data_IF_356004659231
#
_entry.id   IF_356004659231
#
_cell.length_a   1.000
_cell.length_b   1.000
_cell.length_c   1.000
_cell.angle_alpha   90.00
_cell.angle_beta   90.00
_cell.angle_gamma   90.00
#
_symmetry.space_group_name_H-M   'P 1'
#
loop_
_entity.id
_entity.type
_entity.pdbx_description
1 polymer ?
#
# COMPACT_ATOMS: atom_id res chain seq x y z
N UNK A 1 29.66 1.75 16.20
CA UNK A 1 28.86 0.33 15.84
C UNK A 1 27.59 -0.26 16.63
N UNK A 2 27.26 0.96 17.33
CA UNK A 2 25.75 0.40 17.94
C UNK A 2 24.42 1.01 17.01
N UNK A 3 24.63 1.84 16.17
CA UNK A 3 23.55 2.73 14.90
C UNK A 3 23.76 1.64 14.19
N UNK A 4 24.71 1.26 14.04
CA UNK A 4 24.50 -0.04 12.48
C UNK A 4 23.99 -1.08 12.67
N UNK A 5 24.06 -1.97 14.13
CA UNK A 5 23.36 -3.04 14.27
C UNK A 5 21.40 -2.60 14.53
N UNK A 6 21.05 -1.42 15.10
CA UNK A 6 19.85 -0.95 14.64
C UNK A 6 19.18 -0.30 13.50
N UNK A 7 20.53 -0.21 12.87
CA UNK A 7 19.60 0.36 11.14
C UNK A 7 19.48 -1.04 10.49
N UNK A 8 20.57 -1.89 10.68
CA UNK A 8 20.43 -3.40 10.48
C UNK A 8 19.22 -4.34 10.74
N UNK A 9 19.02 -4.20 12.02
CA UNK A 9 17.97 -4.94 13.05
C UNK A 9 16.39 -4.31 12.11
N UNK A 10 16.60 -3.05 11.96
CA UNK A 10 15.85 -2.37 11.10
C UNK A 10 14.96 -2.83 10.25
N UNK A 11 15.87 -2.82 9.11
CA UNK A 11 15.66 -3.39 8.09
C UNK A 11 15.46 -5.01 7.65
N UNK A 12 16.31 -5.64 8.39
CA UNK A 12 15.60 -7.18 9.02
C UNK A 12 14.31 -7.38 9.18
N UNK A 13 14.10 -6.27 9.95
CA UNK A 13 12.63 -6.34 10.81
C UNK A 13 11.41 -5.91 9.54
N UNK A 14 11.62 -4.66 8.62
CA UNK A 14 11.34 -4.58 7.95
C UNK A 14 11.16 -5.49 6.49
N UNK A 15 11.97 -6.06 6.03
CA UNK A 15 11.66 -7.17 4.96
C UNK A 15 10.98 -8.78 5.75
N UNK A 16 11.53 -8.72 7.15
CA UNK A 16 10.74 -10.06 7.33
C UNK A 16 9.16 -9.93 7.25
N UNK A 17 8.90 -8.66 8.01
CA UNK A 17 7.48 -8.09 8.03
C UNK A 17 6.52 -8.18 6.67
N UNK A 18 7.70 -7.78 5.74
CA UNK A 18 7.60 -7.42 4.44
C UNK A 18 7.27 -8.89 3.92
N UNK A 19 7.99 -9.58 3.85
CA UNK A 19 7.57 -11.55 3.48
C UNK A 19 6.88 -11.94 3.91
N UNK A 20 6.46 -11.82 5.19
CA UNK A 20 5.47 -12.49 6.10
C UNK A 20 4.22 -11.85 5.46
N UNK A 21 4.20 -10.68 5.16
CA UNK A 21 2.64 -10.03 4.63
C UNK A 21 2.40 -10.99 3.39
N UNK A 22 3.37 -11.75 2.73
CA UNK A 22 2.47 -12.34 1.33
C UNK A 22 1.88 -13.59 2.14
N UNK A 23 1.70 -13.82 3.47
CA UNK A 23 0.95 -14.52 3.98
C UNK A 23 -0.45 -14.83 4.02
N UNK A 24 -1.34 -15.40 3.19
CA UNK A 24 -2.47 -15.03 3.09
C UNK A 24 -2.96 -15.41 4.51
N UNK A 25 -3.06 -15.98 5.07
CA UNK A 25 -3.45 -16.22 6.36
C UNK A 25 -3.16 -15.16 7.76
N UNK A 26 -2.53 -14.38 7.86
CA UNK A 26 -2.14 -13.25 8.41
C UNK A 26 -3.23 -12.59 9.04
N UNK A 27 -3.90 -12.39 10.15
CA UNK A 27 -4.89 -10.67 10.43
C UNK A 27 -4.49 -9.11 9.68
N UNK A 28 -4.73 -8.81 8.70
CA UNK A 28 -4.31 -8.11 8.26
C UNK A 28 -4.04 -6.58 9.27
N UNK A 29 -4.93 -6.40 10.13
CA UNK A 29 -5.21 -4.89 10.63
C UNK A 29 -3.86 -4.32 11.32
N UNK A 30 -3.00 -5.74 12.45
CA UNK A 30 -2.18 -5.36 13.33
C UNK A 30 -0.28 -5.09 12.53
N UNK A 31 -0.58 -5.94 11.21
CA UNK A 31 0.51 -6.19 10.94
C UNK A 31 0.70 -4.18 9.74
N UNK A 32 0.15 -3.54 9.30
CA UNK A 32 -0.40 -2.95 8.62
C UNK A 32 0.19 -1.45 9.70
N UNK A 33 -0.37 -1.76 11.19
CA UNK A 33 0.13 -0.73 11.62
C UNK A 33 1.22 -0.65 12.49
N UNK A 34 2.08 -1.95 12.33
CA UNK A 34 3.32 -2.16 12.69
C UNK A 34 4.13 -1.51 11.43
N UNK A 35 3.55 -1.67 9.86
CA UNK A 35 5.21 -1.63 9.14
C UNK A 35 4.68 -0.03 8.95
N UNK A 36 3.35 0.40 8.94
CA UNK A 36 3.08 2.26 8.90
C UNK A 36 3.89 2.60 10.24
N UNK A 37 4.46 2.43 11.18
CA UNK A 37 5.28 2.83 12.60
C UNK A 37 6.65 2.69 12.25
N UNK A 38 7.10 2.39 10.76
CA UNK A 38 8.61 1.73 10.55
C UNK A 38 8.72 3.36 9.79
N UNK A 39 8.69 3.88 9.20
CA UNK A 39 9.02 4.98 8.16
C UNK A 39 8.78 6.20 9.20
N UNK A 40 7.85 6.42 10.02
CA UNK A 40 7.82 7.41 11.29
C UNK A 40 9.07 6.96 11.90
N UNK A 41 9.45 6.16 12.92
CA UNK A 41 10.36 5.96 13.64
C UNK A 41 11.68 6.76 12.90
N UNK A 42 11.84 5.88 11.68
CA UNK A 42 13.09 6.21 10.44
C UNK A 42 12.57 8.24 11.16
N UNK A 43 12.03 8.32 10.57
CA UNK A 43 12.44 9.78 10.40
C UNK A 43 12.44 10.24 11.86
N UNK A 44 11.82 9.78 13.07
CA UNK A 44 12.02 10.31 14.66
C UNK A 44 13.17 10.20 14.39
N UNK A 45 14.33 8.93 14.83
CA UNK A 45 15.37 8.31 14.78
C UNK A 45 15.96 9.23 14.28
N UNK A 46 15.69 10.52 12.85
CA UNK A 46 16.65 10.72 11.96
C UNK A 46 16.81 12.64 12.83
N UNK A 47 15.60 12.74 13.01
CA UNK A 47 15.41 14.47 13.73
C UNK A 47 16.10 14.10 15.19
N UNK A 48 15.94 13.17 15.93
CA UNK A 48 16.12 13.38 17.08
C UNK A 48 17.82 13.47 17.47
N UNK A 49 18.39 11.94 16.33
CA UNK A 49 19.95 11.90 16.47
C UNK A 49 20.71 11.90 14.34
N UNK A 50 20.93 13.31 14.37
CA UNK A 50 20.58 13.91 12.96
C UNK A 50 22.45 13.40 12.55
N UNK A 51 23.18 13.10 13.71
CA UNK A 51 24.53 12.73 13.35
C UNK A 51 24.90 11.10 13.33
N UNK A 52 23.63 10.24 13.81
CA UNK A 52 23.64 9.24 13.49
C UNK A 52 23.36 8.35 13.19
N UNK A 53 22.30 8.81 12.66
CA UNK A 53 21.20 7.64 11.65
C UNK A 53 21.17 8.68 10.50
N UNK A 54 21.11 8.56 8.79
CA UNK A 54 20.72 9.00 7.66
C UNK A 54 19.52 8.29 7.21
N UNK A 55 18.49 8.58 6.51
CA UNK A 55 17.61 8.37 5.41
C UNK A 55 18.31 8.59 3.97
N UNK A 56 19.11 7.75 3.65
CA UNK A 56 19.54 8.16 2.16
C UNK A 56 19.57 7.06 1.71
N UNK A 57 19.30 7.42 0.08
CA UNK A 57 19.57 6.74 -1.16
C UNK A 57 21.01 6.29 -1.95
N UNK A 58 21.26 4.77 -0.99
CA UNK A 58 22.51 4.42 -1.09
C UNK A 58 23.16 3.44 -0.24
N UNK A 59 24.25 2.37 -0.51
CA UNK A 59 24.80 2.10 0.04
C UNK A 59 25.82 2.31 1.14
N UNK A 60 26.53 3.79 0.58
CA UNK A 60 27.43 3.71 1.49
C UNK A 60 27.63 4.54 2.91
N UNK A 61 26.57 4.30 3.74
CA UNK A 61 25.82 4.98 5.06
C UNK A 61 25.93 4.09 6.04
N UNK A 62 27.13 3.66 6.98
CA UNK A 62 26.73 2.52 7.96
C UNK A 62 25.78 2.23 8.38
N UNK A 63 25.02 3.71 8.97
CA UNK A 63 22.97 3.16 9.66
C UNK A 63 22.38 4.08 8.41
N UNK A 64 22.10 3.15 7.65
CA UNK A 64 21.28 3.97 6.67
C UNK A 64 19.56 3.36 6.81
N UNK A 65 19.10 3.75 7.24
CA UNK A 65 17.22 3.44 7.14
C UNK A 65 16.12 3.41 6.12
N UNK A 66 16.81 4.45 5.09
CA UNK A 66 16.32 4.93 3.77
C UNK A 66 16.16 3.16 3.07
N UNK A 67 16.82 2.21 2.97
CA UNK A 67 16.30 0.24 2.59
C UNK A 67 14.92 -0.26 3.41
N UNK A 68 15.25 0.13 5.02
CA UNK A 68 13.68 -0.18 5.35
C UNK A 68 12.40 -0.15 4.94
N UNK A 69 12.88 1.80 4.75
CA UNK A 69 11.23 2.79 4.83
C UNK A 69 11.06 2.34 3.46
N UNK A 70 11.89 2.26 2.09
CA UNK A 70 11.63 1.50 0.83
C UNK A 70 10.92 0.13 0.82
N UNK A 71 11.14 -0.65 1.25
CA UNK A 71 10.41 -2.06 1.66
C UNK A 71 9.06 -2.06 2.45
N UNK A 72 9.17 -1.26 3.26
CA UNK A 72 7.89 -0.71 4.28
C UNK A 72 6.98 -0.13 3.28
N UNK A 73 7.44 1.40 2.77
CA UNK A 73 6.14 1.48 1.85
C UNK A 73 6.06 1.11 0.33
N UNK A 74 7.13 0.06 -0.16
CA UNK A 74 6.06 -0.84 -1.36
C UNK A 74 5.53 -1.71 -1.15
N UNK A 75 6.00 -2.50 0.38
CA UNK A 75 4.92 -3.96 0.70
C UNK A 75 3.24 -2.99 1.02
N UNK A 76 3.36 -1.83 1.91
CA UNK A 76 2.41 -0.63 1.87
C UNK A 76 1.49 -0.78 0.40
N UNK A 77 1.61 -0.08 -0.37
CA UNK A 77 1.18 0.26 -1.64
C UNK A 77 1.19 -1.06 -2.03
N UNK A 78 1.87 -2.01 -1.68
CA UNK A 78 1.55 -3.79 -2.79
C UNK A 78 0.16 -3.96 -2.14
N UNK A 79 0.03 -4.13 -1.06
CA UNK A 79 -1.30 -4.56 -0.14
C UNK A 79 -2.22 -3.95 -0.49
N UNK A 80 -2.43 -2.13 -0.71
CA UNK A 80 -3.44 -1.37 -1.20
C UNK A 80 -4.29 -2.10 -2.38
N UNK A 81 -3.27 -2.27 -3.23
CA UNK A 81 -3.55 -3.08 -4.70
C UNK A 81 -3.80 -3.86 -4.68
N UNK A 82 -3.69 -4.65 -3.92
CA UNK A 82 -3.92 -6.54 -3.94
C UNK A 82 -5.01 -6.52 -3.07
N UNK A 83 -5.00 -6.23 -1.94
CA UNK A 83 -6.66 -6.02 -1.23
C UNK A 83 -7.64 -5.73 -1.08
N UNK A 84 -7.32 -4.24 -1.55
CA UNK A 84 -8.65 -3.37 -0.85
C UNK A 84 -9.17 -2.70 -2.85
N UNK A 85 -9.80 -3.04 -3.40
CA UNK A 85 -11.03 -2.43 -4.59
C UNK A 85 -11.72 -1.12 -4.15
N UNK A 86 -11.13 -0.04 -4.30
CA UNK A 86 -11.71 1.52 -4.53
C UNK A 86 -12.61 1.35 -5.63
N UNK A 87 -13.53 2.11 -5.06
CA UNK A 87 -14.37 2.73 -6.01
C UNK A 87 -14.42 3.51 -7.18
N UNK A 88 -13.31 4.82 -6.12
CA UNK A 88 -12.45 5.38 -7.12
C UNK A 88 -11.04 5.77 -6.76
N UNK A 89 -10.24 5.82 -7.47
CA UNK A 89 -8.76 5.80 -6.90
C UNK A 89 -8.48 7.24 -7.36
N UNK A 90 -8.83 7.94 -7.62
CA UNK A 90 -9.05 9.84 -7.61
C UNK A 90 -8.50 10.22 -6.24
N UNK A 91 -9.53 10.34 -4.94
CA UNK A 91 -9.14 11.05 -4.01
C UNK A 91 -7.82 10.61 -3.62
N UNK A 92 -7.44 8.82 -3.23
CA UNK A 92 -6.29 8.46 -2.85
C UNK A 92 -5.05 8.33 -3.45
N UNK A 93 -5.14 9.00 -4.90
CA UNK A 93 -4.22 9.22 -5.49
C UNK A 93 -3.42 11.05 -5.53
N UNK A 94 -4.80 11.55 -5.18
CA UNK A 94 -4.26 12.83 -5.15
C UNK A 94 -3.90 13.21 -3.58
N UNK A 95 -4.26 12.32 -2.93
CA UNK A 95 -4.11 12.65 -1.55
C UNK A 95 -1.91 12.35 -2.11
N UNK A 96 -1.53 11.42 -1.93
CA UNK A 96 -0.73 10.80 -2.39
C UNK A 96 0.67 11.22 -2.90
N UNK A 97 -0.31 12.22 -4.07
CA UNK A 97 0.88 13.70 -4.90
C UNK A 97 0.90 14.52 -3.92
N UNK A 98 0.00 14.88 -3.32
CA UNK A 98 -0.23 16.44 -2.22
C UNK A 98 1.37 16.06 -1.41
N UNK A 99 1.07 14.88 -0.66
CA UNK A 99 1.98 14.29 0.57
C UNK A 99 3.46 14.57 -0.44
N UNK A 100 3.93 13.80 -1.83
CA UNK A 100 4.72 13.77 -2.56
C UNK A 100 5.70 15.27 -2.81
N UNK A 101 4.53 16.15 -3.18
CA UNK A 101 4.99 17.36 -3.72
C UNK A 101 5.29 18.45 -2.55
N UNK A 102 4.74 17.96 -1.60
CA UNK A 102 4.87 19.04 0.08
C UNK A 102 6.72 18.66 0.59
N UNK A 103 6.74 17.27 0.36
CA UNK A 103 7.50 16.30 1.13
C UNK A 103 9.09 16.79 -0.18
N UNK A 104 8.68 17.25 -1.25
CA UNK A 104 9.71 17.82 -2.74
C UNK A 104 9.88 19.26 -2.61
N UNK A 105 9.22 20.11 -1.81
CA UNK A 105 9.21 21.52 -1.48
C UNK A 105 10.06 21.97 -0.59
N UNK A 106 9.71 20.88 0.98
CA UNK A 106 10.83 20.65 1.97
C UNK A 106 11.80 20.01 1.49
N UNK A 107 12.18 19.16 0.99
CA UNK A 107 13.44 18.52 0.64
C UNK A 107 14.69 19.68 -0.37
N UNK A 108 13.36 20.13 -1.19
CA UNK A 108 14.05 21.01 -2.48
C UNK A 108 15.05 22.34 -1.90
N UNK A 109 14.48 22.94 -0.33
CA UNK A 109 14.57 23.86 0.04
C UNK A 109 15.88 23.78 1.67
N UNK A 110 15.59 22.26 2.16
CA UNK A 110 15.97 22.34 3.43
C UNK A 110 17.54 21.17 3.06
N UNK A 111 17.53 20.44 2.03
CA UNK A 111 18.41 19.22 1.93
C UNK A 111 19.13 19.44 0.36
N UNK A 112 20.31 19.89 0.42
CA UNK A 112 21.18 20.95 -0.58
C UNK A 112 21.84 19.26 -0.66
N UNK A 113 22.29 18.63 -0.38
CA UNK A 113 22.38 17.30 -0.73
C UNK A 113 21.84 16.68 -2.01
N UNK A 114 20.36 16.40 -1.48
CA UNK A 114 19.64 16.12 -2.36
C UNK A 114 19.15 17.03 -3.81
N UNK A 115 19.02 18.10 -3.66
CA UNK A 115 18.94 19.44 -4.42
C UNK A 115 20.31 19.22 -5.96
N UNK A 116 21.09 18.61 -5.57
CA UNK A 116 22.37 18.46 -6.67
C UNK A 116 21.99 16.81 -7.10
N UNK A 117 21.39 16.30 -6.66
CA UNK A 117 21.10 14.72 -7.28
C UNK A 117 19.46 14.91 -7.29
N UNK A 118 19.21 15.57 -8.74
CA UNK A 118 17.36 15.78 -8.87
C UNK A 118 16.57 14.29 -8.91
N UNK A 119 17.42 13.32 -9.50
CA UNK A 119 16.95 12.01 -9.59
C UNK A 119 16.55 11.15 -8.46
N UNK A 120 17.27 11.47 -7.72
CA UNK A 120 17.36 11.07 -6.28
C UNK A 120 15.88 11.25 -5.57
N UNK A 121 15.94 12.99 -5.57
CA UNK A 121 14.65 13.60 -4.93
C UNK A 121 13.60 13.21 -5.44
N UNK A 122 13.24 13.53 -7.01
CA UNK A 122 12.28 12.98 -7.92
C UNK A 122 12.15 10.90 -7.18
N UNK A 123 12.96 9.93 -6.92
CA UNK A 123 13.19 8.52 -6.24
C UNK A 123 12.38 8.56 -4.97
N UNK A 124 12.99 9.49 -4.20
CA UNK A 124 12.34 9.54 -2.71
C UNK A 124 11.46 9.99 -2.84
N UNK A 125 10.18 11.19 -3.25
CA UNK A 125 9.02 11.73 -3.46
C UNK A 125 8.09 10.38 -4.12
N UNK A 126 8.63 9.18 -5.29
CA UNK A 126 7.96 8.48 -5.45
C UNK A 126 7.59 7.20 -4.53
N UNK A 127 8.39 7.17 -3.57
CA UNK A 127 8.50 6.10 -1.76
C UNK A 127 7.46 6.84 -1.23
N UNK A 128 7.67 8.21 -0.92
CA UNK A 128 6.80 8.79 -0.10
C UNK A 128 5.53 9.00 -0.56
N UNK A 129 5.41 8.61 -1.73
CA UNK A 129 3.79 8.98 -2.81
C UNK A 129 3.62 7.73 -2.01
N UNK A 130 4.24 6.32 -2.56
CA UNK A 130 3.41 4.66 -2.60
C UNK A 130 3.74 4.69 -1.06
N UNK A 131 4.22 5.20 -0.10
CA UNK A 131 3.53 4.87 1.24
C UNK A 131 2.70 5.90 1.78
N UNK A 132 2.44 6.95 1.17
CA UNK A 132 1.38 7.70 1.72
C UNK A 132 -0.09 6.99 1.35
N UNK A 133 0.58 6.37 0.10
CA UNK A 133 -1.02 5.92 -0.72
C UNK A 133 -1.39 4.48 -0.10
N UNK A 134 -0.32 3.67 0.37
CA UNK A 134 -0.66 2.24 1.01
C UNK A 134 -1.04 2.60 2.15
N UNK A 135 -0.33 3.54 3.34
CA UNK A 135 -0.80 3.56 4.27
C UNK A 135 -2.34 4.09 4.41
N UNK A 136 -2.82 5.38 3.42
CA UNK A 136 -4.59 5.59 3.65
C UNK A 136 -5.26 4.60 3.32
N UNK A 137 -4.84 4.08 2.05
CA UNK A 137 -6.05 3.09 1.70
C UNK A 137 -6.33 1.89 2.97
N UNK A 138 -5.00 1.02 3.57
CA UNK A 138 -5.33 0.29 4.12
C UNK A 138 -5.84 1.00 5.49
N UNK A 139 -5.67 2.05 5.71
CA UNK A 139 -6.45 2.86 6.99
C UNK A 139 -7.87 3.12 7.22
N UNK A 140 -7.95 3.35 5.52
CA UNK A 140 -9.38 3.65 5.33
C UNK A 140 -10.62 2.54 4.98
N UNK A 141 -10.05 1.39 4.46
CA UNK A 141 -10.66 0.43 4.66
C UNK A 141 -10.69 -0.58 6.67
N UNK A 142 -9.02 -0.11 6.71
CA UNK A 142 -9.39 -1.01 8.12
C UNK A 142 -10.05 -0.45 9.37
N UNK A 143 -10.37 0.99 8.95
CA UNK A 143 -10.81 1.90 10.42
C UNK A 143 -12.21 1.88 10.01
N UNK A 144 -12.20 1.59 8.89
CA UNK A 144 -13.91 1.23 8.19
C UNK A 144 -15.13 1.17 9.46
N UNK A 145 -15.72 1.70 9.96
CA UNK A 145 -17.32 1.23 10.81
C UNK A 145 -18.33 1.42 10.80
N UNK A 146 -18.54 1.66 9.27
CA UNK A 146 -19.67 1.69 8.38
C UNK A 146 -20.24 0.62 7.88
N UNK A 147 -21.77 0.52 8.19
CA UNK A 147 -22.31 -1.20 8.02
C UNK A 147 -21.88 -1.23 6.35
N UNK A 148 -21.76 -2.63 6.31
CA UNK A 148 -21.35 -2.58 4.65
C UNK A 148 -22.60 -3.05 3.73
N UNK A 149 -22.72 -2.82 2.65
CA UNK A 149 -24.14 -2.80 2.19
C UNK A 149 -23.39 -3.85 1.18
N UNK A 150 -24.47 -4.98 0.82
CA UNK A 150 -24.20 -6.39 0.36
C UNK A 150 -25.27 -6.35 -0.56
N UNK A 151 -24.37 -6.04 -2.01
CA UNK A 151 -24.66 -6.22 -3.50
C UNK A 151 -24.13 -7.37 -3.98
N UNK A 152 -24.98 -7.60 -5.45
CA UNK A 152 -24.84 -9.23 -5.76
C UNK A 152 -24.28 -8.30 -7.56
N UNK A 153 -23.27 -9.18 -7.98
CA UNK A 153 -22.79 -9.28 -9.36
C UNK A 153 -22.52 -10.58 -9.96
N UNK A 154 -22.68 -10.48 -10.93
CA UNK A 154 -21.89 -11.96 -11.81
C UNK A 154 -20.76 -11.88 -12.61
N UNK A 155 -20.39 -12.94 -12.41
CA UNK A 155 -18.84 -13.03 -13.26
C UNK A 155 -19.12 -12.82 -14.87
N UNK A 156 -18.38 -12.49 -15.82
CA UNK A 156 -18.32 -11.89 -16.64
C UNK A 156 -17.09 -12.76 -17.45
N UNK A 157 -16.13 -12.47 -16.88
CA UNK A 157 -14.98 -13.38 -17.26
C UNK A 157 -14.05 -13.25 -16.44
N UNK A 158 -12.66 -13.85 -16.50
CA UNK A 158 -11.56 -14.37 -15.58
C UNK A 158 -10.11 -13.81 -16.29
N UNK A 159 -9.35 -13.24 -15.63
CA UNK A 159 -8.18 -12.62 -16.48
C UNK A 159 -7.51 -12.98 -15.44
N UNK A 160 -6.16 -13.63 -15.89
CA UNK A 160 -4.44 -13.61 -15.17
C UNK A 160 -4.20 -12.42 -16.08
N UNK A 161 -3.00 -11.60 -15.35
CA UNK A 161 -1.66 -11.19 -16.15
C UNK A 161 -0.69 -12.26 -16.70
N UNK A 162 -0.12 -11.83 -17.52
CA UNK A 162 0.97 -12.55 -17.89
C UNK A 162 2.26 -13.08 -17.38
N UNK A 163 2.38 -12.41 -15.59
CA UNK A 163 3.62 -12.74 -14.99
C UNK A 163 3.28 -14.08 -13.57
N UNK A 164 4.32 -13.98 -13.32
CA UNK A 164 4.45 -14.71 -11.94
C UNK A 164 4.03 -13.83 -10.60
N UNK A 165 3.68 -12.80 -10.81
CA UNK A 165 3.23 -11.86 -9.64
C UNK A 165 1.65 -11.25 -10.36
N UNK A 166 1.35 -12.04 -11.21
CA UNK A 166 -0.24 -11.24 -11.82
C UNK A 166 -1.18 -11.89 -10.97
N UNK A 167 -2.00 -10.19 -10.80
CA UNK A 167 -3.17 -10.40 -9.64
C UNK A 167 -4.20 -11.05 -10.66
N UNK A 168 -4.59 -11.67 -9.45
CA UNK A 168 -5.95 -12.32 -10.15
C UNK A 168 -7.43 -11.51 -10.32
N UNK A 169 -7.54 -11.37 -11.55
CA UNK A 169 -9.00 -10.58 -11.54
C UNK A 169 -10.21 -10.98 -12.11
N UNK A 170 -11.10 -10.53 -11.56
CA UNK A 170 -12.39 -10.58 -12.83
C UNK A 170 -13.12 -9.57 -13.23
N UNK A 171 -13.92 -10.08 -14.03
CA UNK A 171 -14.47 -8.72 -14.41
C UNK A 171 -16.14 -9.38 -13.82
N UNK A 172 -16.63 -8.11 -13.60
CA UNK A 172 -17.88 -8.16 -13.24
C UNK A 172 -18.84 -7.39 -13.65
N UNK A 173 -20.16 -7.84 -13.95
CA UNK A 173 -21.25 -7.21 -14.58
C UNK A 173 -21.77 -6.20 -13.46
N UNK A 174 -22.54 -4.73 -14.63
CA UNK A 174 -22.92 -3.65 -13.80
C UNK A 174 -23.66 -3.88 -12.38
N UNK A 175 -23.40 -3.30 -11.19
CA UNK A 175 -23.54 -3.82 -10.32
C UNK A 175 -23.62 -2.29 -9.14
N UNK A 176 -24.45 -1.61 -8.34
CA UNK A 176 -24.31 -0.69 -7.33
C UNK A 176 -23.58 0.45 -8.14
N UNK A 177 -22.55 1.40 -7.47
CA UNK A 177 -21.88 2.34 -8.14
C UNK A 177 -21.12 2.11 -9.92
N UNK A 178 -21.19 1.00 -10.39
CA UNK A 178 -20.64 1.10 -11.41
C UNK A 178 -21.95 0.38 -12.38
N UNK A 179 -22.14 1.61 -13.40
CA UNK A 179 -23.26 1.31 -14.06
C UNK A 179 -22.67 0.09 -15.54
N UNK A 180 -21.78 -0.27 -15.33
CA UNK A 180 -20.86 -1.14 -16.55
C UNK A 180 -19.90 -2.10 -16.35
N UNK A 181 -19.52 -3.00 -16.94
CA UNK A 181 -18.56 -3.64 -16.60
C UNK A 181 -17.21 -3.62 -16.18
N UNK A 182 -16.93 -3.97 -14.79
CA UNK A 182 -15.45 -3.29 -14.17
C UNK A 182 -14.89 -4.51 -13.84
N UNK A 183 -13.54 -4.32 -13.88
CA UNK A 183 -12.30 -5.29 -13.31
C UNK A 183 -12.64 -5.16 -11.60
N UNK A 184 -12.23 -6.05 -11.15
CA UNK A 184 -11.87 -6.48 -9.79
C UNK A 184 -10.72 -7.38 -9.60
N UNK A 185 -10.04 -6.88 -8.22
CA UNK A 185 -9.09 -8.12 -7.55
C UNK A 185 -9.58 -8.71 -6.75
N UNK A 186 -9.32 -10.22 -6.89
CA UNK A 186 -10.05 -11.26 -6.19
C UNK A 186 -8.47 -11.84 -5.22
N UNK A 187 -8.67 -12.89 -4.19
CA UNK A 187 -8.00 -13.73 -3.31
C UNK A 187 -7.75 -14.93 -4.78
N UNK A 188 -6.68 -15.24 -4.87
CA UNK A 188 -6.67 -16.62 -5.54
C UNK A 188 -7.31 -17.61 -5.50
N UNK A 189 -7.62 -18.14 -3.87
CA UNK A 189 -8.71 -19.06 -3.69
C UNK A 189 -9.85 -18.97 -3.77
N UNK A 190 -10.31 -17.53 -4.05
CA UNK A 190 -11.89 -17.08 -4.67
C UNK A 190 -11.61 -17.40 -6.51
N UNK A 191 -10.83 -16.92 -6.87
CA UNK A 191 -10.14 -16.76 -8.42
C UNK A 191 -10.48 -18.30 -8.35
N UNK A 192 -9.98 -18.82 -8.29
CA UNK A 192 -9.75 -20.79 -8.28
C UNK A 192 -11.16 -21.44 -8.35
N UNK A 193 -12.05 -20.85 -7.56
CA UNK A 193 -13.61 -21.32 -7.47
C UNK A 193 -14.11 -20.60 -8.24
N UNK A 194 -14.25 -19.57 -8.79
CA UNK A 194 -15.32 -18.89 -9.85
C UNK A 194 -15.15 -19.07 -10.93
N UNK A 195 -16.41 -19.60 -11.89
CA UNK A 195 -16.48 -19.63 -13.17
C UNK A 195 -17.12 -18.55 -13.84
N UNK A 196 -16.69 -17.96 -15.09
CA UNK A 196 -17.95 -17.36 -15.68
C UNK A 196 -19.25 -17.79 -15.48
N UNK A 197 -20.04 -16.87 -15.15
CA UNK A 197 -21.65 -17.12 -15.12
C UNK A 197 -22.09 -16.95 -13.49
N UNK A 198 -20.96 -17.22 -12.58
CA UNK A 198 -21.21 -17.64 -11.36
C UNK A 198 -22.03 -15.87 -10.93
N UNK A 199 -22.46 -15.84 -9.77
CA UNK A 199 -23.44 -14.68 -8.96
C UNK A 199 -22.22 -14.68 -8.07
N UNK A 200 -21.71 -13.84 -7.14
CA UNK A 200 -20.57 -13.11 -5.92
C UNK A 200 -21.30 -12.21 -5.43
N UNK A 201 -21.03 -12.13 -4.10
CA UNK A 201 -21.74 -11.36 -3.27
C UNK A 201 -20.64 -10.14 -2.96
N UNK A 202 -20.63 -8.61 -3.20
CA UNK A 202 -19.68 -7.87 -3.07
C UNK A 202 -20.35 -6.93 -1.56
N UNK A 203 -19.32 -6.92 -0.92
CA UNK A 203 -19.32 -5.88 0.56
C UNK A 203 -19.07 -4.62 0.19
N UNK A 204 -19.70 -3.56 -0.12
CA UNK A 204 -19.06 -2.21 -0.12
C UNK A 204 -19.45 -1.46 1.39
N UNK A 205 -18.11 -0.58 1.55
CA UNK A 205 -17.96 0.37 2.47
C UNK A 205 -17.66 1.44 2.10
N UNK A 206 -18.36 2.95 3.07
CA UNK A 206 -18.34 3.91 2.70
C UNK A 206 -16.44 3.97 3.13
N UNK A 207 -15.70 3.67 3.62
CA UNK A 207 -14.48 3.46 3.68
C UNK A 207 -14.37 4.84 4.92
N UNK A 208 -13.33 5.27 6.02
CA UNK A 208 -13.75 5.70 7.00
C UNK A 208 -12.97 7.32 6.17
N UNK A 209 -12.15 7.36 5.55
CA UNK A 209 -12.22 9.09 4.76
C UNK A 209 -13.15 8.75 3.86
N UNK A 210 -14.12 8.06 3.75
CA UNK A 210 -15.03 8.56 2.64
C UNK A 210 -14.61 8.05 1.18
N UNK A 211 -13.86 7.23 1.53
CA UNK A 211 -13.09 6.60 0.34
C UNK A 211 -13.44 5.02 0.21
N UNK A 212 -14.88 5.19 -0.77
CA UNK A 212 -15.85 3.75 -0.97
C UNK A 212 -14.97 2.56 -1.85
N UNK A 213 -14.83 1.39 -0.55
CA UNK A 213 -13.94 -0.08 -0.77
C UNK A 213 -15.07 -1.01 -1.13
N UNK A 214 -14.23 -1.98 -1.66
CA UNK A 214 -15.38 -3.19 -2.02
C UNK A 214 -14.59 -4.15 -2.09
N UNK A 215 -15.24 -5.38 -1.86
CA UNK A 215 -14.35 -7.07 -1.96
C UNK A 215 -15.57 -7.70 -2.28
N UNK A 216 -15.10 -8.35 -3.08
CA UNK A 216 -15.59 -9.82 -3.54
C UNK A 216 -15.42 -11.09 -3.09
N UNK A 217 -16.96 -11.76 -2.57
CA UNK A 217 -16.72 -12.61 -1.97
C UNK A 217 -17.86 -13.75 -2.71
N UNK A 218 -18.02 -15.36 -2.59
CA UNK A 218 -18.67 -15.95 -2.51
C UNK A 218 -19.86 -16.12 -1.97
N UNK A 219 -21.41 -16.00 -2.32
CA UNK A 219 -22.10 -15.38 -1.63
C UNK A 219 -22.63 -17.02 -0.38
N UNK A 220 -22.62 -16.85 0.43
CA UNK A 220 -23.67 -17.59 1.25
C UNK A 220 -24.84 -18.03 1.60
#
# INVERSE_FOLDING_TARGET
MPAQRIALGFTIAAIGLAGWSLFPSFPAGQLIAVITVIPLLALGLTLRFPGRFRIGLGSGYGANLGTGCIVAAGTLAARTLSDINLVSWLPITAFAIAVAVVFLIVAARFETQLRRRGWRLLLAAVFVAAYAFGTLGQFNAALDRSAPALLRSRVLAKHLGHSRLAMHQVTLDAWGPFAAATDAHVPQALYERLQPGDTVCLRLGDGAFRMAWFTVTACR
#
